data_IF_275743942459
#
_entry.id   IF_275743942459
#
_cell.length_a   1.000
_cell.length_b   1.000
_cell.length_c   1.000
_cell.angle_alpha   90.00
_cell.angle_beta   90.00
_cell.angle_gamma   90.00
#
_symmetry.space_group_name_H-M   'P 1'
#
loop_
_entity.id
_entity.type
_entity.pdbx_description
1 polymer ?
#
# COMPACT_ATOMS: atom_id res chain seq x y z
N UNK A 1 9.36 11.89 3.39
CA UNK A 1 10.41 10.87 4.15
C UNK A 1 10.88 9.44 3.81
N UNK A 2 9.48 9.00 3.30
CA UNK A 2 9.69 8.03 2.64
C UNK A 2 10.43 7.39 1.42
N UNK A 3 10.34 8.87 0.33
CA UNK A 3 10.84 8.02 -0.95
C UNK A 3 11.75 7.71 -1.49
N UNK A 4 12.97 8.04 -0.27
CA UNK A 4 14.46 7.36 -0.45
C UNK A 4 14.69 6.54 0.42
N UNK A 5 13.65 5.44 1.25
CA UNK A 5 13.70 4.68 1.32
C UNK A 5 13.22 3.43 0.96
N UNK A 6 14.11 2.33 0.58
CA UNK A 6 13.86 0.73 0.01
C UNK A 6 12.90 0.16 1.00
N UNK A 7 13.03 -0.09 1.98
CA UNK A 7 12.47 -0.71 2.84
C UNK A 7 11.15 -0.12 3.87
N UNK A 8 10.17 -0.46 4.24
CA UNK A 8 9.11 0.41 4.98
C UNK A 8 8.51 -1.12 6.21
N UNK A 9 8.58 -0.57 7.18
CA UNK A 9 8.61 -1.32 8.20
C UNK A 9 6.66 -1.35 8.68
N UNK A 10 5.71 -2.36 7.78
CA UNK A 10 4.26 -2.01 8.17
C UNK A 10 3.66 -3.17 8.55
N UNK A 11 3.05 -2.50 9.68
CA UNK A 11 2.20 -4.18 10.92
C UNK A 11 0.41 -3.58 11.05
N UNK A 12 -0.34 -4.36 11.17
CA UNK A 12 -1.58 -3.94 11.45
C UNK A 12 -1.52 -3.40 13.02
N UNK A 13 -2.55 -2.55 12.83
CA UNK A 13 -2.70 -1.26 14.41
C UNK A 13 -2.64 -2.29 15.33
N UNK A 14 -1.78 -1.88 16.67
CA UNK A 14 -1.71 -1.93 17.76
C UNK A 14 -1.38 -3.60 18.04
N UNK A 15 -0.43 -4.26 17.09
CA UNK A 15 0.04 -5.77 17.14
C UNK A 15 0.45 -6.06 18.05
N UNK A 16 1.33 -5.27 19.29
CA UNK A 16 1.39 -5.41 20.79
C UNK A 16 0.60 -5.31 21.58
N UNK A 17 -0.51 -4.83 21.34
CA UNK A 17 -1.62 -4.65 22.33
C UNK A 17 -3.02 -4.89 21.84
N UNK A 18 -3.33 -6.05 21.29
CA UNK A 18 -4.27 -6.32 21.29
C UNK A 18 -5.09 -6.72 21.91
N UNK A 19 -5.12 -6.60 23.31
CA UNK A 19 -5.98 -6.39 24.27
C UNK A 19 -6.87 -4.93 23.74
N UNK A 20 -6.35 -3.71 23.46
CA UNK A 20 -6.94 -3.01 23.62
C UNK A 20 -7.87 -2.86 22.03
N UNK A 21 -7.73 -3.90 21.04
CA UNK A 21 -8.19 -4.47 19.71
C UNK A 21 -9.72 -4.91 20.10
N UNK A 22 -9.82 -5.57 20.87
CA UNK A 22 -10.24 -7.03 21.25
C UNK A 22 -10.31 -8.07 20.17
N UNK A 23 -8.74 -8.58 19.83
CA UNK A 23 -8.51 -9.01 18.93
C UNK A 23 -8.93 -8.44 17.47
N UNK A 24 -8.89 -7.10 16.94
CA UNK A 24 -9.19 -7.09 16.00
C UNK A 24 -7.72 -6.44 15.35
N UNK A 25 -8.30 -6.69 13.55
CA UNK A 25 -6.44 -6.42 13.19
C UNK A 25 -7.11 -5.30 11.86
N UNK A 26 -6.59 -3.98 12.45
CA UNK A 26 -6.76 -2.92 11.66
C UNK A 26 -5.78 -2.41 10.78
N UNK A 27 -6.11 -2.10 9.37
CA UNK A 27 -4.89 -1.62 8.41
C UNK A 27 -4.94 -0.47 9.09
N UNK A 28 -3.23 0.03 9.05
CA UNK A 28 -2.90 1.20 9.72
C UNK A 28 -2.53 2.25 8.85
N UNK A 29 -2.21 3.63 8.62
CA UNK A 29 -2.29 4.33 7.92
C UNK A 29 -0.41 4.07 6.88
N UNK A 30 0.10 3.43 7.59
CA UNK A 30 1.63 2.90 7.09
C UNK A 30 1.38 2.24 5.63
N UNK A 31 0.83 1.20 5.79
CA UNK A 31 0.39 0.31 4.33
C UNK A 31 0.31 1.20 3.08
N UNK A 32 -0.48 2.40 3.59
CA UNK A 32 -0.53 3.43 2.14
C UNK A 32 0.02 4.55 2.17
N UNK A 33 0.88 5.20 2.94
CA UNK A 33 2.08 5.37 2.93
C UNK A 33 3.11 4.81 1.98
N UNK A 34 4.03 3.46 2.53
CA UNK A 34 4.80 3.13 2.38
C UNK A 34 4.46 2.65 0.89
N UNK A 35 3.21 2.26 0.52
CA UNK A 35 3.05 1.70 -1.10
C UNK A 35 2.83 3.08 -1.92
N UNK A 36 2.78 3.75 -1.66
CA UNK A 36 2.52 5.67 -2.04
C UNK A 36 4.03 6.15 -2.55
N UNK A 37 4.64 5.76 -1.09
CA UNK A 37 5.94 5.66 -1.97
C UNK A 37 7.16 4.98 -2.61
N UNK A 38 6.57 3.83 -2.65
CA UNK A 38 7.35 2.63 -3.73
C UNK A 38 8.17 1.88 -2.79
N UNK A 39 7.76 2.18 -1.26
CA UNK A 39 8.54 1.49 -0.72
C UNK A 39 8.16 -0.17 -0.53
N UNK A 40 9.34 -1.22 -0.59
CA UNK A 40 9.21 -2.69 -0.26
C UNK A 40 8.20 -2.72 1.17
N UNK A 41 7.41 -3.05 1.22
CA UNK A 41 6.73 -3.38 2.95
C UNK A 41 6.94 -4.88 3.23
N UNK A 42 7.57 -4.56 4.71
CA UNK A 42 7.87 -5.93 5.54
C UNK A 42 6.94 -5.88 6.58
N UNK A 43 6.50 -6.79 7.01
CA UNK A 43 5.38 -6.94 8.39
C UNK A 43 4.44 -7.63 8.00
N UNK A 44 3.62 -7.73 8.94
CA UNK A 44 2.41 -8.60 9.76
C UNK A 44 1.34 -7.55 8.72
N UNK A 45 0.43 -8.04 7.84
CA UNK A 45 -0.50 -7.67 7.22
C UNK A 45 -1.90 -8.03 8.28
N UNK A 46 -3.07 -6.85 8.58
CA UNK A 46 -3.97 -7.24 9.11
C UNK A 46 -5.14 -9.12 7.82
N UNK A 47 -4.89 -9.71 8.33
CA UNK A 47 -6.17 -10.73 7.85
C UNK A 47 -7.40 -10.80 7.44
N UNK A 48 -7.61 -9.49 7.14
CA UNK A 48 -9.65 -9.33 7.24
C UNK A 48 -9.56 -8.85 5.33
N UNK A 49 -10.87 -8.57 5.52
CA UNK A 49 -11.36 -8.56 3.98
C UNK A 49 -11.02 -7.34 3.55
N UNK A 50 -11.12 -6.08 4.38
CA UNK A 50 -10.58 -4.71 3.93
C UNK A 50 -9.24 -4.54 3.32
N UNK A 51 -8.52 -5.62 3.71
CA UNK A 51 -6.77 -5.22 3.66
C UNK A 51 -7.13 -5.83 2.54
N UNK A 52 -7.52 -7.37 1.84
CA UNK A 52 -7.78 -8.12 0.66
C UNK A 52 -8.22 -6.80 -0.46
N UNK A 53 -9.15 -5.98 -0.29
CA UNK A 53 -10.38 -5.28 -0.83
C UNK A 53 -9.28 -4.15 -1.24
N UNK A 54 -8.45 -3.40 -0.35
CA UNK A 54 -7.44 -2.36 -0.40
C UNK A 54 -5.82 -2.74 -1.33
N UNK A 55 -5.60 -3.89 -1.30
CA UNK A 55 -4.24 -4.23 -1.48
C UNK A 55 -4.41 -5.82 -2.14
N UNK A 56 -5.39 -5.40 -3.42
CA UNK A 56 -5.43 -6.71 -3.93
C UNK A 56 -3.94 -7.48 -5.45
N UNK A 57 -2.98 -6.68 -4.80
CA UNK A 57 -1.89 -6.66 -5.79
C UNK A 57 -1.09 -7.67 -5.16
N UNK A 58 -0.31 -8.35 -5.84
CA UNK A 58 1.17 -9.17 -5.45
C UNK A 58 2.15 -8.35 -4.50
N UNK A 59 2.64 -8.99 -3.43
CA UNK A 59 3.60 -9.04 -2.73
C UNK A 59 3.51 -7.03 -2.17
N UNK A 60 2.35 -6.84 -2.30
CA UNK A 60 2.04 -5.67 -1.35
C UNK A 60 2.98 -5.65 -0.03
N UNK A 61 2.56 -6.60 0.79
CA UNK A 61 3.76 -6.64 2.12
C UNK A 61 4.56 -8.06 1.86
N UNK A 62 5.83 -7.83 1.99
CA UNK A 62 6.38 -9.09 2.60
C UNK A 62 6.31 -9.78 3.97
N UNK A 63 5.93 -11.02 4.12
CA UNK A 63 5.17 -10.88 5.78
C UNK A 63 6.71 -11.40 5.90
N UNK A 64 6.61 -10.62 7.36
CA UNK A 64 7.81 -11.31 8.61
C UNK A 64 7.21 -11.14 10.13
N UNK A 65 7.97 -11.69 11.08
CA UNK A 65 6.94 -11.77 12.12
C UNK A 65 7.24 -10.26 13.01
N UNK A 66 6.48 -9.88 13.84
CA UNK A 66 6.24 -8.89 14.53
C UNK A 66 8.24 -8.22 15.15
N UNK A 67 8.45 -9.32 15.90
CA UNK A 67 9.89 -9.63 16.59
C UNK A 67 10.83 -10.64 15.99
N UNK A 68 10.74 -10.18 14.47
CA UNK A 68 11.90 -10.97 13.81
C UNK A 68 13.38 -10.68 13.87
N UNK A 69 13.81 -11.67 14.61
CA UNK A 69 15.15 -11.71 14.81
C UNK A 69 16.14 -12.15 13.31
N UNK A 70 16.13 -12.28 12.23
CA UNK A 70 16.92 -12.56 11.32
C UNK A 70 16.88 -11.06 10.43
N UNK A 71 16.19 -10.31 10.79
CA UNK A 71 15.47 -9.33 9.84
C UNK A 71 16.91 -8.71 8.82
N UNK A 72 18.54 -8.85 8.67
CA UNK A 72 19.35 -8.27 8.26
C UNK A 72 19.76 -9.30 7.31
N UNK A 73 19.12 -10.66 7.22
CA UNK A 73 19.43 -12.13 6.34
C UNK A 73 18.61 -11.77 5.26
N UNK A 74 16.78 -11.42 5.62
CA UNK A 74 16.01 -11.34 5.10
C UNK A 74 16.21 -10.37 4.34
N UNK A 75 16.61 -8.40 4.39
CA UNK A 75 17.08 -7.58 3.40
C UNK A 75 17.94 -7.92 2.94
N UNK A 76 19.18 -8.52 3.00
CA UNK A 76 20.33 -9.21 2.02
C UNK A 76 19.98 -10.59 1.10
N UNK A 77 18.81 -11.06 1.75
CA UNK A 77 18.32 -12.12 0.20
C UNK A 77 17.25 -11.24 -0.64
N UNK A 78 16.27 -10.46 -0.06
CA UNK A 78 16.33 -9.43 -0.80
C UNK A 78 16.64 -8.67 -1.89
N UNK A 79 17.47 -8.19 -1.24
CA UNK A 79 18.57 -7.56 -2.00
C UNK A 79 19.53 -7.81 -3.14
N UNK A 80 19.66 -8.95 -2.92
CA UNK A 80 19.83 -10.22 -4.09
C UNK A 80 18.82 -10.53 -5.32
N UNK A 81 17.72 -10.11 -5.20
CA UNK A 81 16.57 -9.57 -5.82
C UNK A 81 15.76 -8.78 -6.91
N UNK A 82 16.94 -7.76 -7.31
CA UNK A 82 16.96 -6.77 -8.19
C UNK A 82 15.35 -6.06 -8.57
N UNK A 83 15.52 -7.36 -9.26
CA UNK A 83 13.98 -7.27 -10.20
C UNK A 83 13.00 -7.00 -9.92
N UNK A 84 13.00 -8.37 -8.59
CA UNK A 84 11.66 -8.40 -7.86
C UNK A 84 11.25 -7.09 -7.15
N UNK A 85 12.47 -6.42 -6.18
CA UNK A 85 12.12 -5.36 -5.75
C UNK A 85 11.65 -4.12 -6.18
N UNK A 86 12.52 -4.03 -7.62
CA UNK A 86 12.03 -3.12 -8.66
C UNK A 86 10.33 -3.22 -9.08
N UNK A 87 10.12 -4.23 -9.78
CA UNK A 87 8.92 -4.80 -9.41
C UNK A 87 7.82 -4.80 -8.14
N UNK A 88 7.91 -4.59 -7.02
CA UNK A 88 7.14 -4.83 -6.16
C UNK A 88 7.18 -2.86 -5.71
N UNK A 89 8.49 -2.33 -6.04
CA UNK A 89 8.35 -0.72 -6.10
C UNK A 89 7.24 -0.31 -6.76
N UNK A 90 7.23 -0.53 -8.38
CA UNK A 90 6.62 0.03 -9.41
C UNK A 90 5.23 -0.61 -9.43
N UNK A 91 4.62 -1.36 -8.72
CA UNK A 91 3.65 -1.94 -8.39
C UNK A 91 2.96 -1.39 -7.40
N UNK A 92 3.30 -0.89 -6.22
CA UNK A 92 3.10 -0.02 -4.89
C UNK A 92 2.79 1.37 -5.41
N UNK A 93 3.53 1.34 -6.30
CA UNK A 93 3.35 3.33 -7.09
C UNK A 93 2.27 3.17 -7.74
N UNK A 94 2.11 2.39 -8.81
CA UNK A 94 0.90 2.05 -9.90
C UNK A 94 -0.40 2.31 -8.75
N UNK A 95 -0.48 0.92 -8.54
CA UNK A 95 -1.77 0.83 -7.37
C UNK A 95 -2.26 1.79 -6.66
N UNK A 96 -1.37 2.33 -6.00
CA UNK A 96 -1.49 3.51 -4.75
C UNK A 96 -2.16 4.52 -5.78
N UNK A 97 -1.45 4.81 -6.83
CA UNK A 97 -1.85 6.03 -7.49
C UNK A 97 -3.49 5.70 -8.38
N UNK A 98 -4.04 4.94 -8.90
CA UNK A 98 -4.92 3.85 -9.25
C UNK A 98 -6.06 3.80 -8.40
N UNK A 99 -5.47 3.27 -6.99
CA UNK A 99 -6.62 2.83 -6.05
C UNK A 99 -7.01 3.98 -4.76
N UNK A 100 -5.70 4.66 -4.68
CA UNK A 100 -5.58 5.30 -2.99
C UNK A 100 -5.68 6.92 -2.42
N UNK A 101 -5.84 7.27 -4.05
CA UNK A 101 -6.10 8.68 -4.11
C UNK A 101 -7.69 9.05 -3.46
N UNK A 102 -8.00 10.01 -2.89
CA UNK A 102 -8.81 11.15 -2.47
C UNK A 102 -9.82 10.57 -3.17
N UNK A 103 -9.82 11.03 -4.52
CA UNK A 103 -10.52 11.08 -5.67
C UNK A 103 -11.96 9.56 -5.89
N UNK A 104 -11.10 8.49 -5.47
CA UNK A 104 -11.84 7.48 -5.93
C UNK A 104 -12.48 7.50 -4.65
N UNK A 105 -12.56 7.55 -3.30
CA UNK A 105 -13.58 8.01 -2.09
C UNK A 105 -13.95 8.91 -2.48
N UNK A 106 -14.32 10.12 -3.02
CA UNK A 106 -14.87 11.09 -3.45
C UNK A 106 -16.10 10.22 -4.17
N UNK A 107 -15.59 9.75 -5.09
CA UNK A 107 -16.60 9.36 -6.28
C UNK A 107 -17.36 8.46 -5.74
N UNK A 108 -17.21 7.54 -4.63
CA UNK A 108 -17.93 6.56 -4.07
C UNK A 108 -18.63 7.20 -3.45
N UNK A 109 -18.55 8.23 -2.57
CA UNK A 109 -19.59 9.16 -1.71
C UNK A 109 -20.21 9.80 -2.77
N UNK A 110 -20.28 10.41 -3.93
CA UNK A 110 -20.84 10.69 -4.82
C UNK A 110 -21.89 9.99 -4.74
N UNK A 111 -21.45 9.00 -5.53
CA UNK A 111 -22.33 7.83 -6.30
C UNK A 111 -23.47 7.19 -5.39
N UNK A 112 -23.48 6.92 -3.92
CA UNK A 112 -24.28 6.57 -2.72
C UNK A 112 -24.82 8.04 -2.46
N UNK A 113 -24.54 8.87 -2.38
CA UNK A 113 -25.53 10.20 -2.06
C UNK A 113 -26.57 10.07 -3.57
N UNK A 114 -26.53 9.44 -4.70
CA UNK A 114 -26.94 9.99 -5.92
C UNK A 114 -26.85 10.92 -6.69
N UNK A 115 -25.46 11.84 -6.46
CA UNK A 115 -24.70 12.92 -6.73
C UNK A 115 -23.95 12.77 -7.85
N UNK A 116 -24.37 13.48 -9.14
CA UNK A 116 -23.42 13.15 -10.11
C UNK A 116 -22.15 13.74 -9.54
N UNK A 117 -20.87 12.77 -10.53
CA UNK A 117 -19.75 12.84 -10.35
C UNK A 117 -19.17 13.87 -10.99
N UNK A 118 -18.16 14.61 -10.23
CA UNK A 118 -17.76 16.38 -11.07
C UNK A 118 -16.66 15.73 -12.51
N UNK A 119 -16.49 17.41 -12.92
CA UNK A 119 -15.49 17.09 -14.03
C UNK A 119 -14.34 16.77 -13.17
N UNK A 120 -14.04 17.59 -12.23
CA UNK A 120 -12.87 17.55 -11.58
C UNK A 120 -12.42 15.85 -11.05
N UNK A 121 -13.21 15.09 -10.53
CA UNK A 121 -13.02 13.93 -10.38
C UNK A 121 -12.74 13.01 -11.68
N UNK A 122 -13.09 13.33 -12.55
CA UNK A 122 -12.79 12.45 -14.00
C UNK A 122 -11.07 13.06 -14.29
N UNK A 123 -10.90 14.46 -14.35
CA UNK A 123 -9.48 15.07 -14.50
C UNK A 123 -8.85 14.26 -13.91
N UNK A 124 -9.24 14.26 -12.33
CA UNK A 124 -8.00 13.56 -11.59
C UNK A 124 -7.70 12.19 -11.73
N UNK A 125 -8.72 11.48 -12.17
CA UNK A 125 -8.84 9.99 -12.28
C UNK A 125 -7.60 10.10 -13.85
N UNK A 126 -7.86 10.96 -14.63
CA UNK A 126 -7.00 10.85 -15.83
C UNK A 126 -5.95 11.00 -15.86
N UNK A 127 -5.60 12.08 -14.53
CA UNK A 127 -4.19 11.86 -14.48
C UNK A 127 -3.30 11.15 -13.40
N UNK A 128 -4.02 10.87 -12.72
CA UNK A 128 -3.53 9.37 -12.33
C UNK A 128 -3.28 8.47 -13.11
N UNK A 129 -4.04 7.92 -13.85
CA UNK A 129 -3.41 7.05 -14.77
C UNK A 129 -2.61 6.98 -15.56
N UNK A 130 -2.20 8.31 -16.08
CA UNK A 130 -1.36 8.97 -16.66
C UNK A 130 -0.08 8.79 -15.81
N UNK A 131 0.24 9.11 -14.92
CA UNK A 131 1.41 9.23 -13.79
C UNK A 131 1.71 7.60 -13.83
N UNK A 132 0.68 6.68 -13.54
CA UNK A 132 0.81 5.43 -13.36
C UNK A 132 1.40 4.75 -14.26
N UNK A 133 0.84 4.91 -15.85
CA UNK A 133 1.48 4.49 -17.06
C UNK A 133 3.08 5.44 -17.01
N UNK A 134 3.58 6.18 -17.29
CA UNK A 134 4.22 6.95 -16.97
C UNK A 134 5.60 6.14 -15.71
N UNK A 135 4.97 5.93 -15.00
CA UNK A 135 5.54 5.00 -14.03
C UNK A 135 5.98 3.81 -14.05
N UNK A 136 5.27 3.10 -14.67
CA UNK A 136 5.61 1.65 -15.46
C UNK A 136 6.97 1.48 -16.01
N UNK A 137 7.08 2.83 -16.98
CA UNK A 137 8.15 2.82 -18.23
C UNK A 137 9.70 2.89 -17.36
N UNK A 138 9.36 3.35 -16.45
CA UNK A 138 11.10 3.91 -15.55
C UNK A 138 11.42 2.23 -15.34
#
# INVERSE_FOLDING_TARGET
MLKNSRYFIANYAKINQLQETHGQREIGYRFFEGAAAGSVLLGCSPDNVAFKHYFDWDNVIIPIDFDEHNIVKIIAELDSQPELLKQIQTDNVVNSLLKHDWVYRWEEILRELGMSITSGIEQRKHQLKEMAIAYSKR
#
